data_IF_486293804457
#
_entry.id   IF_486293804457
#
_cell.length_a   1.000
_cell.length_b   1.000
_cell.length_c   1.000
_cell.angle_alpha   90.00
_cell.angle_beta   90.00
_cell.angle_gamma   90.00
#
_symmetry.space_group_name_H-M   'P 1'
#
loop_
_entity.id
_entity.type
_entity.pdbx_description
1 polymer ?
#
# COMPACT_ATOMS: atom_id res chain seq x y z
N UNK A 1 -16.45 -27.70 20.41
CA UNK A 1 -16.77 -25.96 21.23
C UNK A 1 -17.47 -25.30 19.95
N UNK A 2 -18.13 -23.97 20.61
CA UNK A 2 -18.94 -22.78 19.96
C UNK A 2 -17.32 -22.27 19.06
N UNK A 3 -17.48 -21.99 18.00
CA UNK A 3 -16.53 -21.32 16.92
C UNK A 3 -16.01 -20.07 17.36
N UNK A 4 -15.14 -19.80 17.82
CA UNK A 4 -14.66 -18.19 18.20
C UNK A 4 -14.05 -17.83 17.12
N UNK A 5 -14.47 -16.65 16.35
CA UNK A 5 -14.27 -15.44 15.99
C UNK A 5 -12.95 -15.27 15.91
N UNK A 6 -12.07 -14.98 15.45
CA UNK A 6 -10.68 -14.05 16.01
C UNK A 6 -11.09 -12.51 15.91
N UNK A 7 -10.03 -11.95 17.11
CA UNK A 7 -10.31 -10.69 17.41
C UNK A 7 -10.25 -9.65 16.28
N UNK A 8 -9.75 -10.33 15.23
CA UNK A 8 -8.80 -9.76 14.27
C UNK A 8 -8.55 -10.42 13.08
N UNK A 9 -9.14 -10.07 11.47
CA UNK A 9 -9.21 -10.22 10.46
C UNK A 9 -8.39 -9.55 9.80
N UNK A 10 -7.87 -9.98 8.37
CA UNK A 10 -7.51 -9.26 7.12
C UNK A 10 -8.18 -8.71 6.46
N UNK A 11 -8.30 -7.80 5.74
CA UNK A 11 -9.04 -6.48 4.82
C UNK A 11 -8.57 -7.67 3.58
N UNK A 12 -7.72 -8.46 3.31
CA UNK A 12 -7.47 -8.59 1.82
C UNK A 12 -7.82 -10.09 2.38
N UNK A 13 -8.34 -10.84 0.71
CA UNK A 13 -9.30 -11.95 1.03
C UNK A 13 -10.49 -11.96 -0.12
N UNK A 14 -11.27 -12.77 -0.29
CA UNK A 14 -12.79 -13.57 -1.08
C UNK A 14 -13.32 -12.69 -0.26
N UNK A 15 -14.19 -11.80 -0.88
CA UNK A 15 -15.12 -11.08 -0.01
C UNK A 15 -16.87 -11.32 -0.75
N UNK A 16 -18.02 -11.12 -0.10
CA UNK A 16 -18.78 -11.07 -0.59
C UNK A 16 -19.70 -9.56 -0.23
N UNK A 17 -20.35 -8.86 -0.57
CA UNK A 17 -20.11 -7.17 0.16
C UNK A 17 -19.84 -6.49 0.35
N UNK A 18 -18.17 -6.53 0.24
CA UNK A 18 -17.29 -5.67 0.92
C UNK A 18 -17.09 -6.18 2.19
N UNK A 19 -17.32 -7.35 2.86
CA UNK A 19 -17.20 -8.33 3.70
C UNK A 19 -15.61 -9.22 3.69
N UNK A 20 -15.13 -9.95 3.89
CA UNK A 20 -14.33 -10.82 3.69
C UNK A 20 -14.72 -11.73 4.19
N UNK A 21 -15.36 -13.04 3.42
CA UNK A 21 -15.49 -14.36 4.52
C UNK A 21 -14.63 -14.91 5.11
N UNK A 22 -15.12 -14.91 6.55
CA UNK A 22 -14.27 -15.78 7.49
C UNK A 22 -15.42 -16.83 7.44
N UNK A 23 -14.66 -18.34 6.61
CA UNK A 23 -15.58 -19.32 6.47
C UNK A 23 -15.89 -20.55 7.51
N UNK A 24 -16.82 -21.13 7.43
CA UNK A 24 -17.31 -22.19 8.22
C UNK A 24 -16.42 -23.27 7.83
N UNK A 25 -15.96 -24.09 8.86
CA UNK A 25 -15.08 -25.68 9.00
C UNK A 25 -15.80 -25.76 8.04
N UNK A 26 -14.43 -26.83 7.08
CA UNK A 26 -14.20 -28.25 7.22
C UNK A 26 -12.94 -28.60 7.42
N UNK A 27 -12.64 -29.60 8.05
CA UNK A 27 -11.09 -30.21 8.31
C UNK A 27 -10.28 -31.02 6.97
N UNK A 28 -10.01 -31.95 6.92
CA UNK A 28 -8.11 -31.91 7.71
C UNK A 28 -6.85 -32.23 6.59
N UNK A 29 -5.89 -32.56 7.06
CA UNK A 29 -4.74 -32.89 6.47
C UNK A 29 -3.64 -32.00 6.48
N UNK A 30 -2.85 -32.16 7.53
CA UNK A 30 -1.75 -30.87 7.50
C UNK A 30 -0.34 -31.70 7.85
N UNK A 31 0.27 -32.61 7.33
CA UNK A 31 1.49 -33.03 7.41
C UNK A 31 2.45 -32.35 6.23
N UNK A 32 3.89 -31.94 7.28
CA UNK A 32 4.94 -31.94 6.52
C UNK A 32 4.98 -30.33 6.07
N UNK A 33 6.01 -29.32 6.89
CA UNK A 33 7.51 -28.74 6.34
C UNK A 33 8.02 -28.06 7.31
N UNK A 34 8.63 -28.56 7.92
CA UNK A 34 9.62 -27.46 8.81
C UNK A 34 10.93 -27.14 7.55
N UNK A 35 11.30 -26.93 6.76
CA UNK A 35 12.51 -26.90 6.55
C UNK A 35 12.68 -25.32 5.20
N UNK A 36 13.39 -24.28 6.18
CA UNK A 36 14.08 -23.15 5.09
C UNK A 36 15.18 -23.50 4.88
N UNK A 37 15.33 -23.01 3.43
CA UNK A 37 17.05 -23.23 3.33
C UNK A 37 17.77 -21.96 3.77
N UNK A 38 18.96 -22.03 4.07
CA UNK A 38 19.77 -21.29 4.58
C UNK A 38 20.04 -19.86 3.66
N UNK A 39 19.42 -18.41 3.53
CA UNK A 39 20.23 -17.73 3.29
C UNK A 39 18.39 -16.61 2.75
N UNK A 40 16.91 -16.86 2.63
CA UNK A 40 16.03 -16.53 2.82
C UNK A 40 15.90 -15.89 4.52
N UNK A 41 16.13 -14.51 4.80
CA UNK A 41 15.54 -13.91 5.95
C UNK A 41 14.47 -14.16 5.99
N UNK A 42 13.82 -13.70 7.46
CA UNK A 42 12.43 -13.91 7.46
C UNK A 42 11.38 -12.91 6.77
N UNK A 43 10.96 -13.30 5.91
CA UNK A 43 9.83 -12.59 5.46
C UNK A 43 9.03 -12.29 7.00
N UNK A 44 9.00 -11.01 7.36
CA UNK A 44 8.31 -10.37 8.54
C UNK A 44 6.84 -10.28 8.11
N UNK A 45 5.93 -10.37 7.97
CA UNK A 45 4.67 -10.07 7.44
C UNK A 45 4.13 -9.38 8.82
N UNK A 46 4.20 -8.12 8.81
CA UNK A 46 3.50 -6.92 9.74
C UNK A 46 1.90 -7.07 9.43
N UNK A 47 1.14 -8.12 10.04
CA UNK A 47 -0.29 -8.12 10.00
C UNK A 47 -1.11 -7.00 10.39
N UNK A 48 -1.84 -6.21 9.45
CA UNK A 48 -2.44 -4.95 9.75
C UNK A 48 -3.78 -5.88 10.19
N UNK A 49 -3.90 -5.69 11.48
CA UNK A 49 -5.06 -6.57 11.91
C UNK A 49 -6.45 -5.89 11.37
N UNK A 50 -7.56 -6.35 11.02
CA UNK A 50 -8.91 -5.62 10.60
C UNK A 50 -9.65 -5.95 12.49
N UNK A 51 -10.66 -4.84 13.01
CA UNK A 51 -11.30 -5.29 14.27
C UNK A 51 -12.41 -5.73 13.91
N UNK A 52 -12.56 -6.75 14.39
CA UNK A 52 -13.72 -7.69 14.60
C UNK A 52 -14.46 -7.13 15.62
N UNK A 53 -14.07 -7.12 16.72
CA UNK A 53 -14.53 -6.47 18.21
C UNK A 53 -15.24 -5.15 17.85
N UNK A 54 -16.89 -5.25 17.33
CA UNK A 54 -17.88 -4.12 17.32
C UNK A 54 -17.72 -3.02 18.23
N UNK A 55 -17.61 -3.09 19.47
CA UNK A 55 -17.32 -2.32 20.71
C UNK A 55 -15.88 -1.43 20.51
N UNK A 56 -14.78 -2.26 20.23
CA UNK A 56 -12.95 -1.61 19.73
C UNK A 56 -13.45 -1.12 18.70
N UNK A 57 -14.10 -1.06 17.42
CA UNK A 57 -14.34 -0.66 16.33
C UNK A 57 -14.99 0.67 16.48
N UNK A 58 -15.77 0.47 17.29
CA UNK A 58 -17.06 2.15 17.21
C UNK A 58 -16.24 2.69 18.53
N UNK A 59 -15.45 2.36 19.40
CA UNK A 59 -14.43 3.11 19.94
C UNK A 59 -13.13 3.78 19.36
N UNK A 60 -12.69 2.65 18.83
CA UNK A 60 -11.40 3.55 17.58
C UNK A 60 -12.07 4.27 16.22
N UNK A 61 -13.42 4.43 15.73
CA UNK A 61 -13.71 5.23 14.70
C UNK A 61 -14.46 6.60 15.31
N UNK A 62 -15.25 6.48 16.54
CA UNK A 62 -15.12 7.68 17.19
C UNK A 62 -14.03 8.18 17.67
N UNK A 63 -12.49 8.15 17.77
CA UNK A 63 -11.24 8.53 17.99
C UNK A 63 -11.10 9.44 16.63
N UNK A 64 -10.70 8.26 15.39
CA UNK A 64 -10.27 9.14 14.46
C UNK A 64 -11.13 10.15 13.95
N UNK A 65 -12.40 9.56 14.07
CA UNK A 65 -13.61 10.78 13.42
C UNK A 65 -13.41 12.51 14.05
N UNK A 66 -12.25 12.44 14.81
CA UNK A 66 -12.23 14.24 15.14
C UNK A 66 -10.89 14.67 14.48
N UNK A 67 -10.02 14.11 13.55
CA UNK A 67 -9.34 14.33 12.50
C UNK A 67 -9.79 14.18 11.07
N UNK A 68 -9.61 15.12 10.26
CA UNK A 68 -9.15 14.66 8.87
C UNK A 68 -7.76 13.54 8.56
N UNK A 69 -8.33 12.84 7.72
CA UNK A 69 -7.17 11.84 7.56
C UNK A 69 -6.85 11.90 6.13
N UNK A 70 -5.71 12.27 5.65
CA UNK A 70 -4.64 11.93 4.61
C UNK A 70 -4.01 10.46 5.05
N UNK A 71 -4.20 9.79 3.59
CA UNK A 71 -3.56 8.49 3.78
C UNK A 71 -2.96 8.19 2.36
N UNK A 72 -1.69 7.37 1.88
CA UNK A 72 -1.32 7.09 0.81
C UNK A 72 -0.62 6.34 0.76
N UNK A 73 0.00 5.50 -0.28
CA UNK A 73 0.67 4.28 -0.80
C UNK A 73 1.54 4.62 -1.64
N UNK A 74 2.01 3.71 -2.36
CA UNK A 74 3.42 3.92 -3.87
C UNK A 74 2.79 2.57 -4.63
N UNK A 75 3.17 2.64 -5.62
CA UNK A 75 3.16 1.70 -6.66
C UNK A 75 3.31 0.11 -5.97
N UNK A 76 4.59 0.06 -5.57
CA UNK A 76 4.95 -0.89 -4.94
C UNK A 76 5.54 -0.73 -3.35
N UNK A 77 4.63 -1.91 -2.43
CA UNK A 77 4.83 -1.90 -1.19
C UNK A 77 5.60 -2.54 -0.86
N UNK A 78 5.58 -4.20 -1.56
CA UNK A 78 5.63 -5.10 -0.61
C UNK A 78 7.33 -5.74 -1.91
N UNK A 79 8.14 -4.32 -2.18
CA UNK A 79 9.37 -4.80 -2.91
C UNK A 79 10.00 -5.39 -2.19
N UNK A 80 10.06 -4.87 -0.22
CA UNK A 80 11.22 -5.40 0.05
C UNK A 80 10.69 -6.75 0.98
N UNK A 81 9.86 -8.13 -0.10
CA UNK A 81 9.74 -8.77 0.06
C UNK A 81 10.37 -10.01 -0.76
N UNK A 82 11.13 -9.27 -1.52
CA UNK A 82 11.89 -9.90 -2.44
C UNK A 82 13.65 -9.96 -2.20
N UNK A 83 14.27 -10.85 -2.65
CA UNK A 83 15.62 -10.64 -2.80
C UNK A 83 16.17 -9.72 -4.34
N UNK A 84 17.22 -9.54 -3.80
CA UNK A 84 17.65 -8.64 -5.21
C UNK A 84 18.13 -9.67 -6.16
N UNK A 85 18.04 -11.18 -5.73
CA UNK A 85 18.26 -12.03 -7.06
C UNK A 85 16.75 -11.97 -7.63
N UNK A 86 15.90 -12.13 -7.02
CA UNK A 86 14.42 -12.05 -7.28
C UNK A 86 14.07 -10.65 -8.00
N UNK A 87 14.37 -9.57 -8.01
CA UNK A 87 14.13 -8.65 -8.26
C UNK A 87 14.72 -8.32 -9.74
N UNK A 88 16.41 -9.08 -9.37
CA UNK A 88 16.76 -8.60 -11.09
C UNK A 88 16.14 -9.50 -12.50
N UNK A 89 16.62 -10.79 -11.74
CA UNK A 89 16.05 -12.32 -12.67
C UNK A 89 14.81 -12.85 -12.89
N UNK A 90 13.96 -11.97 -11.53
CA UNK A 90 12.45 -12.63 -11.68
C UNK A 90 12.22 -13.76 -10.50
N UNK A 91 11.21 -14.38 -10.79
CA UNK A 91 10.82 -15.67 -9.62
C UNK A 91 9.81 -16.81 -10.65
N UNK A 92 10.26 -17.76 -10.19
CA UNK A 92 9.66 -19.23 -10.61
C UNK A 92 8.66 -19.57 -10.17
N UNK A 93 7.18 -20.58 -10.68
CA UNK A 93 6.12 -20.58 -10.25
C UNK A 93 6.11 -21.00 -8.76
N UNK A 94 7.19 -21.76 -8.29
CA UNK A 94 7.22 -22.90 -7.38
C UNK A 94 7.73 -21.51 -6.25
N UNK A 95 8.80 -20.43 -6.36
CA UNK A 95 8.82 -19.72 -5.75
C UNK A 95 7.44 -18.75 -5.34
N UNK A 96 6.87 -18.50 -6.42
CA UNK A 96 5.49 -18.18 -6.12
C UNK A 96 4.43 -18.70 -5.34
N UNK A 97 4.69 -19.99 -5.42
CA UNK A 97 3.42 -20.63 -4.59
C UNK A 97 3.85 -20.64 -3.42
N UNK A 98 4.79 -21.13 -2.97
CA UNK A 98 5.80 -21.04 -1.66
C UNK A 98 5.46 -19.35 -1.01
N UNK A 99 5.72 -18.51 -1.43
CA UNK A 99 5.82 -16.80 -1.02
C UNK A 99 3.94 -16.87 -0.30
N UNK A 100 3.01 -17.35 -1.43
CA UNK A 100 1.63 -17.13 -1.79
C UNK A 100 0.84 -17.69 -0.62
N UNK A 101 1.51 -19.20 -1.02
CA UNK A 101 1.28 -20.29 0.81
C UNK A 101 1.68 -19.70 2.01
N UNK A 102 2.82 -19.35 1.86
CA UNK A 102 3.53 -18.63 3.17
C UNK A 102 2.51 -17.99 4.01
N UNK A 103 2.53 -16.55 2.92
CA UNK A 103 1.13 -15.82 3.10
C UNK A 103 0.11 -16.09 3.88
N UNK A 104 -0.59 -16.93 3.04
CA UNK A 104 -2.21 -17.35 3.41
C UNK A 104 -2.08 -18.63 4.56
N UNK A 105 -1.02 -19.21 4.97
CA UNK A 105 -1.28 -19.49 6.28
C UNK A 105 -0.77 -19.29 7.45
N UNK A 106 0.18 -17.54 7.43
CA UNK A 106 0.31 -16.29 8.81
C UNK A 106 -0.79 -15.83 8.76
N UNK A 107 -1.57 -15.59 7.78
CA UNK A 107 -2.64 -14.48 7.77
C UNK A 107 -3.86 -14.89 8.31
N UNK A 108 -4.71 -16.14 7.55
CA UNK A 108 -5.68 -16.49 7.72
C UNK A 108 -5.56 -18.37 8.57
N UNK A 109 -6.87 -18.26 9.06
CA UNK A 109 -6.48 -19.94 9.64
C UNK A 109 -7.61 -21.13 9.55
N UNK A 110 -8.40 -20.81 8.18
CA UNK A 110 -9.51 -21.15 7.89
C UNK A 110 -9.45 -21.10 5.94
N UNK A 111 -10.02 -22.29 5.51
CA UNK A 111 -10.02 -22.08 4.16
C UNK A 111 -8.88 -21.79 3.08
N UNK A 112 -8.05 -22.52 3.49
CA UNK A 112 -6.27 -21.82 3.60
C UNK A 112 -6.19 -22.58 1.63
N UNK A 113 -6.99 -23.41 1.36
CA UNK A 113 -6.87 -23.90 0.21
C UNK A 113 -7.38 -23.34 -0.96
N UNK A 114 -8.97 -22.63 -0.31
CA UNK A 114 -9.95 -22.22 -1.27
C UNK A 114 -9.04 -20.46 -1.62
N UNK A 115 -8.74 -19.60 -0.36
CA UNK A 115 -8.21 -18.63 -0.27
C UNK A 115 -6.91 -18.75 -1.15
N UNK A 116 -6.01 -19.86 -0.87
CA UNK A 116 -4.83 -19.35 -1.82
C UNK A 116 -5.03 -19.48 -3.32
N UNK A 117 -6.19 -20.30 -3.91
CA UNK A 117 -6.64 -20.77 -4.99
C UNK A 117 -7.58 -19.38 -5.60
N UNK A 118 -8.16 -18.40 -5.19
CA UNK A 118 -8.72 -17.51 -5.18
C UNK A 118 -7.45 -16.78 -5.28
N UNK A 119 -6.63 -15.98 -4.57
CA UNK A 119 -6.04 -15.32 -4.45
C UNK A 119 -4.90 -15.53 -5.72
N UNK A 120 -4.30 -16.94 -5.89
CA UNK A 120 -3.42 -16.97 -7.44
C UNK A 120 -4.44 -16.57 -8.46
N UNK A 121 -5.77 -17.18 -8.45
CA UNK A 121 -6.47 -16.87 -9.70
C UNK A 121 -6.56 -15.28 -9.83
N UNK A 122 -6.95 -14.51 -8.88
CA UNK A 122 -6.92 -12.92 -9.26
C UNK A 122 -5.55 -12.32 -10.03
N UNK A 123 -4.43 -12.72 -9.18
CA UNK A 123 -3.34 -12.32 -9.56
C UNK A 123 -2.18 -13.24 -10.57
N UNK A 124 -3.38 -13.72 -11.49
CA UNK A 124 -2.41 -14.34 -12.91
C UNK A 124 -3.60 -13.71 -13.85
N UNK A 125 -2.39 -13.21 -14.55
CA UNK A 125 -2.35 -12.84 -16.27
C UNK A 125 -2.89 -13.85 -17.44
N UNK A 126 -4.26 -13.93 -17.25
CA UNK A 126 -4.48 -15.13 -17.79
C UNK A 126 -4.83 -14.89 -19.61
N UNK A 127 -3.97 -13.34 -19.98
CA UNK A 127 -4.07 -13.01 -21.22
C UNK A 127 -2.92 -13.22 -21.82
N UNK A 128 -1.56 -13.38 -20.79
CA UNK A 128 -0.64 -14.16 -21.43
C UNK A 128 -0.46 -15.73 -20.95
N UNK A 129 -0.49 -16.52 -21.95
CA UNK A 129 0.05 -18.00 -21.33
C UNK A 129 0.91 -18.42 -21.07
N UNK A 130 2.28 -17.60 -21.61
CA UNK A 130 3.98 -17.62 -21.31
C UNK A 130 3.74 -16.98 -19.74
N UNK A 131 4.39 -17.71 -18.94
CA UNK A 131 4.66 -16.86 -17.66
C UNK A 131 6.27 -16.52 -17.61
N UNK A 132 6.99 -15.11 -18.21
CA UNK A 132 7.94 -15.15 -17.88
C UNK A 132 8.28 -15.00 -16.08
N UNK A 133 9.53 -15.06 -15.86
CA UNK A 133 9.73 -15.09 -14.14
C UNK A 133 9.71 -13.69 -13.77
N UNK A 134 9.95 -12.84 -14.43
CA UNK A 134 9.25 -11.21 -13.97
C UNK A 134 8.10 -11.15 -14.18
N UNK A 135 7.33 -11.67 -14.72
CA UNK A 135 5.94 -11.56 -15.05
C UNK A 135 5.18 -12.32 -14.02
N UNK A 136 5.41 -13.27 -12.94
CA UNK A 136 5.54 -13.82 -12.32
C UNK A 136 6.33 -13.13 -11.11
N UNK A 137 6.98 -12.35 -10.85
CA UNK A 137 7.43 -11.76 -9.49
C UNK A 137 6.51 -10.28 -9.44
N UNK A 138 6.06 -9.77 -10.74
CA UNK A 138 5.58 -8.54 -10.27
C UNK A 138 3.80 -9.15 -9.99
N UNK A 139 3.67 -9.95 -9.97
CA UNK A 139 2.35 -10.60 -10.24
C UNK A 139 2.05 -11.51 -8.38
N UNK A 140 3.17 -11.28 -7.87
CA UNK A 140 3.42 -11.69 -6.62
C UNK A 140 3.83 -10.33 -5.87
N UNK A 141 4.12 -9.77 -6.18
CA UNK A 141 4.64 -8.01 -5.69
C UNK A 141 3.11 -7.42 -5.68
N UNK A 142 2.31 -7.25 -6.69
CA UNK A 142 0.95 -7.21 -6.64
C UNK A 142 0.58 -7.37 -5.41
N UNK A 143 -0.17 -8.99 -5.45
CA UNK A 143 -0.47 -9.42 -5.11
C UNK A 143 -0.25 -9.03 -3.32
N UNK A 144 0.63 -9.19 -2.69
CA UNK A 144 1.71 -8.77 -1.84
C UNK A 144 1.64 -6.87 -1.30
N UNK A 145 1.69 -6.29 -2.19
CA UNK A 145 1.58 -5.22 -1.93
C UNK A 145 0.08 -4.52 -1.55
N UNK A 146 -1.15 -5.39 -1.85
CA UNK A 146 -2.48 -4.92 -1.95
C UNK A 146 -2.73 -5.97 -0.47
N UNK A 147 -2.47 -7.04 -0.41
CA UNK A 147 -2.36 -7.79 0.83
C UNK A 147 -1.90 -7.03 2.41
N UNK A 148 -1.02 -6.40 1.91
CA UNK A 148 -0.29 -6.00 3.10
C UNK A 148 -0.05 -4.35 3.70
N UNK A 149 -0.64 -3.92 2.51
CA UNK A 149 -1.06 -2.47 2.81
C UNK A 149 -1.71 -1.56 2.01
N UNK A 150 -2.22 -2.22 0.71
CA UNK A 150 -3.05 -1.20 0.42
C UNK A 150 -4.71 -1.64 0.67
N UNK A 151 -4.64 -2.92 0.82
CA UNK A 151 -6.57 -3.21 1.16
C UNK A 151 -6.70 -3.18 2.88
N UNK A 152 -5.43 -3.01 3.51
CA UNK A 152 -5.79 -2.79 5.20
C UNK A 152 -5.86 -0.97 5.09
N UNK A 153 -5.13 0.10 4.19
CA UNK A 153 -5.55 0.91 4.58
C UNK A 153 -6.19 1.86 3.47
N UNK A 154 -7.38 0.85 2.47
CA UNK A 154 -8.40 1.67 1.86
C UNK A 154 -9.42 1.17 2.91
N UNK A 155 -9.15 -0.69 3.86
CA UNK A 155 -10.11 -0.23 4.92
C UNK A 155 -10.12 0.81 5.83
N UNK A 156 -9.53 1.36 6.30
CA UNK A 156 -8.86 2.37 7.19
C UNK A 156 -9.59 3.70 6.64
N UNK A 157 -9.81 3.56 5.12
CA UNK A 157 -10.48 5.25 4.70
C UNK A 157 -11.72 4.49 4.77
N UNK A 158 -11.73 3.34 4.28
CA UNK A 158 -13.82 3.44 4.65
C UNK A 158 -14.05 3.22 5.87
N UNK A 159 -13.62 3.05 6.97
CA UNK A 159 -14.01 3.05 8.21
C UNK A 159 -14.23 4.68 8.94
N UNK A 160 -13.50 5.54 7.96
CA UNK A 160 -13.07 6.92 8.29
C UNK A 160 -14.06 7.75 7.80
N UNK A 161 -14.40 7.55 6.17
CA UNK A 161 -15.43 8.74 5.12
C UNK A 161 -16.98 8.77 5.58
N UNK A 162 -17.87 8.01 6.62
CA UNK A 162 -18.27 7.88 6.67
C UNK A 162 -19.08 9.34 7.98
N UNK A 163 -17.39 9.29 8.87
CA UNK A 163 -18.21 10.29 9.26
C UNK A 163 -18.21 12.04 9.03
N UNK A 164 -18.93 12.39 9.71
CA UNK A 164 -19.61 13.80 8.99
C UNK A 164 -19.01 14.90 10.02
N UNK A 165 -18.52 15.84 9.28
CA UNK A 165 -17.40 16.28 9.57
C UNK A 165 -15.86 16.60 8.96
N UNK A 166 -15.37 15.25 8.95
CA UNK A 166 -14.15 15.17 8.58
C UNK A 166 -13.84 14.59 7.14
N UNK A 167 -12.77 15.31 6.27
CA UNK A 167 -12.16 14.54 4.95
C UNK A 167 -11.19 13.40 5.21
N UNK A 168 -11.70 12.99 4.17
CA UNK A 168 -10.91 11.73 3.84
C UNK A 168 -10.16 11.92 2.32
N UNK A 169 -8.69 11.62 2.20
CA UNK A 169 -7.87 11.95 1.15
C UNK A 169 -7.03 10.83 1.11
N UNK A 170 -6.78 10.94 0.11
CA UNK A 170 -5.95 9.39 -0.21
C UNK A 170 -5.26 9.81 -1.92
N UNK A 171 -3.91 9.46 -1.86
CA UNK A 171 -3.04 9.16 -3.11
C UNK A 171 -2.62 7.98 -3.33
N UNK A 172 -1.65 7.97 -4.77
CA UNK A 172 -1.32 6.67 -5.17
C UNK A 172 0.26 7.82 -5.72
N UNK A 173 1.85 7.51 -4.81
CA UNK A 173 2.87 8.18 -5.25
C UNK A 173 3.30 6.97 -6.52
N UNK A 174 3.59 7.23 -8.01
CA UNK A 174 3.97 6.75 -8.14
C UNK A 174 4.97 6.93 -9.38
N UNK A 175 6.26 7.60 -8.93
CA UNK A 175 7.41 8.28 -9.17
C UNK A 175 8.13 7.42 -8.89
N UNK A 176 9.44 7.03 -9.51
CA UNK A 176 10.16 6.17 -9.26
C UNK A 176 11.53 7.20 -9.39
N UNK A 177 12.54 7.63 -8.26
CA UNK A 177 13.77 8.53 -8.63
C UNK A 177 14.53 8.22 -9.53
N UNK A 178 15.47 9.04 -10.43
CA UNK A 178 15.73 9.15 -11.33
C UNK A 178 17.32 8.72 -11.46
N UNK A 179 17.62 9.29 -10.35
CA UNK A 179 19.13 8.60 -9.99
C UNK A 179 18.56 8.18 -8.69
N UNK A 180 18.40 7.28 -7.71
CA UNK A 180 17.90 6.48 -6.85
C UNK A 180 18.69 5.32 -6.78
N UNK A 181 18.78 4.84 -5.48
CA UNK A 181 19.29 3.00 -5.59
C UNK A 181 18.78 1.76 -5.93
N UNK A 182 17.59 2.29 -6.86
CA UNK A 182 16.83 1.31 -7.04
C UNK A 182 16.74 0.85 -8.58
N UNK A 183 16.77 -0.03 -9.31
CA UNK A 183 16.41 -0.46 -10.74
C UNK A 183 15.30 0.28 -11.16
N UNK A 184 15.53 0.98 -12.52
CA UNK A 184 13.91 1.63 -13.03
C UNK A 184 13.34 1.15 -14.04
N UNK A 185 12.89 -0.11 -13.35
CA UNK A 185 12.08 -0.68 -13.98
C UNK A 185 10.80 -1.14 -13.45
N UNK A 186 10.57 -1.12 -11.89
CA UNK A 186 9.50 -1.77 -11.53
C UNK A 186 8.46 -0.48 -11.05
N UNK A 187 8.81 0.27 -11.10
CA UNK A 187 7.92 1.91 -10.63
C UNK A 187 8.70 2.47 -8.99
N UNK A 188 7.76 3.23 -8.28
CA UNK A 188 7.73 3.60 -7.13
C UNK A 188 7.73 2.50 -6.25
N UNK A 189 8.56 2.50 -5.27
CA UNK A 189 9.19 1.52 -4.28
C UNK A 189 8.70 2.27 -3.00
N UNK A 190 8.02 1.19 -1.93
CA UNK A 190 8.26 1.91 -0.38
C UNK A 190 8.97 2.40 0.31
N UNK A 191 8.56 3.93 0.59
CA UNK A 191 9.51 5.03 0.94
C UNK A 191 10.49 5.88 -0.12
N UNK A 192 9.93 6.14 -1.64
CA UNK A 192 10.75 6.55 -2.01
C UNK A 192 9.97 7.90 -2.53
N UNK A 193 9.06 7.67 -1.88
CA UNK A 193 8.04 8.78 -1.87
C UNK A 193 8.23 10.17 -0.67
N UNK A 194 9.49 9.48 0.20
CA UNK A 194 9.34 10.76 1.85
C UNK A 194 10.47 11.94 1.09
N UNK A 195 11.23 11.32 0.00
CA UNK A 195 12.10 12.80 0.14
C UNK A 195 11.50 14.05 -0.76
N UNK A 196 10.19 13.75 -0.82
CA UNK A 196 9.57 14.54 -1.66
C UNK A 196 8.56 15.56 -0.77
N UNK A 197 8.06 14.15 -0.27
CA UNK A 197 7.25 15.12 1.31
C UNK A 197 7.94 15.88 2.21
N UNK A 198 9.54 15.29 2.36
CA UNK A 198 10.58 16.19 3.37
C UNK A 198 10.83 17.18 2.72
N UNK A 199 10.70 17.29 1.36
CA UNK A 199 11.28 18.61 0.89
C UNK A 199 12.49 18.32 0.14
N UNK A 200 13.61 17.41 0.88
CA UNK A 200 14.74 17.08 -0.01
C UNK A 200 15.08 17.46 -1.01
N UNK A 201 14.61 17.40 -2.84
CA UNK A 201 14.63 18.44 -3.51
C UNK A 201 14.92 19.92 -3.54
N UNK A 202 14.49 20.09 -2.49
CA UNK A 202 13.93 22.02 -2.52
C UNK A 202 15.93 22.14 -2.21
N UNK A 203 16.63 21.40 -1.37
CA UNK A 203 17.60 21.62 -0.28
C UNK A 203 18.53 21.56 -0.85
N UNK A 204 20.33 21.88 -0.80
CA UNK A 204 21.18 21.10 -1.19
C UNK A 204 21.80 20.08 -0.88
N UNK A 205 21.12 19.68 0.63
CA UNK A 205 21.61 18.36 0.61
C UNK A 205 20.67 18.15 2.49
N UNK A 206 20.46 17.06 2.12
CA UNK A 206 19.75 16.17 3.50
C UNK A 206 20.21 15.08 3.86
N UNK A 207 20.57 14.94 4.73
CA UNK A 207 21.65 13.60 5.59
C UNK A 207 21.19 12.31 4.59
N UNK A 208 19.68 11.97 5.00
CA UNK A 208 19.28 10.41 4.62
C UNK A 208 18.98 10.69 3.19
N UNK A 209 18.55 11.35 2.19
CA UNK A 209 18.42 11.26 0.90
C UNK A 209 19.54 11.54 -0.09
N UNK A 210 19.01 11.27 -1.49
CA UNK A 210 19.87 11.78 -2.69
C UNK A 210 19.93 12.92 -3.09
N UNK A 211 21.19 13.33 -3.49
CA UNK A 211 21.46 14.42 -3.51
C UNK A 211 20.79 15.14 -5.12
N UNK A 212 21.23 14.36 -5.88
CA UNK A 212 20.60 14.95 -7.28
C UNK A 212 19.23 14.65 -7.53
N UNK A 213 18.47 15.62 -7.80
CA UNK A 213 17.50 15.65 -8.31
C UNK A 213 17.37 16.27 -9.62
N UNK A 214 16.25 16.03 -10.13
CA UNK A 214 16.00 16.65 -11.46
C UNK A 214 15.27 17.88 -11.48
N UNK A 215 15.02 19.03 -12.27
CA UNK A 215 13.93 19.96 -12.63
C UNK A 215 12.51 19.17 -12.14
N UNK A 216 12.38 18.02 -12.93
CA UNK A 216 11.06 17.68 -12.43
C UNK A 216 10.47 17.24 -11.11
N UNK A 217 11.26 16.83 -10.52
CA UNK A 217 11.57 16.32 -9.08
C UNK A 217 11.93 17.16 -8.32
N UNK A 218 12.09 18.35 -8.50
CA UNK A 218 12.20 19.80 -7.41
C UNK A 218 10.72 20.20 -8.05
N UNK A 219 9.73 20.43 -8.87
CA UNK A 219 8.75 20.37 -9.13
C UNK A 219 8.08 19.54 -8.61
N UNK A 220 7.78 18.01 -8.55
CA UNK A 220 6.98 17.45 -8.06
C UNK A 220 7.32 17.25 -6.42
N UNK A 221 8.52 17.81 -5.92
CA UNK A 221 8.36 17.99 -4.19
C UNK A 221 7.58 19.21 -3.87
N UNK A 222 7.75 20.42 -4.74
CA UNK A 222 7.05 21.49 -4.23
C UNK A 222 5.83 21.16 -4.56
N UNK A 223 5.09 20.68 -5.34
CA UNK A 223 3.45 20.02 -5.32
C UNK A 223 3.44 19.51 -4.01
N UNK A 224 3.75 18.12 -4.20
CA UNK A 224 3.70 17.48 -2.66
C UNK A 224 3.79 17.80 -1.65
N UNK A 225 4.62 18.98 -1.37
CA UNK A 225 4.87 19.66 -0.08
C UNK A 225 3.82 20.95 -0.18
N UNK A 226 3.57 21.40 -0.36
CA UNK A 226 2.26 22.18 -1.34
C UNK A 226 0.80 21.12 -0.55
N UNK A 227 0.72 20.39 -1.18
CA UNK A 227 -0.48 19.37 -0.34
C UNK A 227 -0.72 18.72 0.86
N UNK A 228 0.12 18.02 1.30
CA UNK A 228 0.54 18.00 2.67
C UNK A 228 0.34 19.19 3.33
N UNK A 229 0.45 20.00 3.45
CA UNK A 229 0.90 21.25 3.98
C UNK A 229 -0.02 22.21 4.18
N UNK A 230 -0.78 22.34 3.48
CA UNK A 230 -2.67 22.54 3.03
C UNK A 230 -3.08 21.56 3.86
N UNK A 231 -3.11 20.38 3.54
CA UNK A 231 -3.76 19.37 4.48
C UNK A 231 -3.58 19.52 5.85
N UNK A 232 -2.13 20.02 6.14
CA UNK A 232 -1.90 19.73 7.71
C UNK A 232 -2.32 21.17 8.51
N UNK A 233 -2.52 22.01 7.83
CA UNK A 233 -2.67 23.67 8.29
C UNK A 233 -4.68 23.64 7.87
N UNK A 234 -5.43 23.32 6.98
CA UNK A 234 -6.67 23.26 6.74
C UNK A 234 -7.51 22.20 6.91
N UNK A 235 -6.99 20.65 6.88
CA UNK A 235 -7.88 19.33 6.90
C UNK A 235 -7.84 19.53 5.47
N UNK A 236 -7.56 20.04 4.47
CA UNK A 236 -7.78 19.97 2.96
C UNK A 236 -6.88 20.44 2.15
N UNK A 237 -6.25 19.73 1.48
CA UNK A 237 -4.65 19.59 0.44
C UNK A 237 -5.11 20.24 -0.68
N UNK A 238 -6.28 20.43 -1.17
CA UNK A 238 -6.35 21.52 -2.35
C UNK A 238 -6.55 23.10 -1.39
N UNK A 239 -6.97 23.50 -0.37
CA UNK A 239 -7.13 24.58 0.33
C UNK A 239 -5.82 25.14 0.07
N UNK A 240 -5.33 25.78 -0.69
CA UNK A 240 -4.05 26.20 -0.13
C UNK A 240 -4.13 27.54 0.27
N UNK A 241 -3.11 28.10 0.98
CA UNK A 241 -3.18 29.26 1.93
C UNK A 241 -2.51 30.43 0.22
N UNK A 242 -3.48 31.22 0.45
CA UNK A 242 -3.04 32.20 -1.16
C UNK A 242 -1.75 33.10 0.19
N UNK A 243 -0.29 32.34 -0.28
CA UNK A 243 0.85 33.10 0.01
C UNK A 243 1.41 34.46 -1.43
N UNK A 244 1.05 35.37 -0.44
CA UNK A 244 1.25 36.83 -0.86
C UNK A 244 2.57 36.60 -2.05
N UNK A 245 2.39 35.83 -3.32
CA UNK A 245 3.98 35.66 -4.15
C UNK A 245 3.90 36.40 -5.45
N UNK A 246 4.58 36.86 -5.60
CA UNK A 246 4.50 37.36 -6.88
C UNK A 246 3.81 36.61 -8.53
N UNK A 247 3.45 37.52 -9.02
CA UNK A 247 2.08 36.33 -10.35
C UNK A 247 2.98 36.05 -11.04
N UNK A 248 4.05 35.91 -11.30
CA UNK A 248 5.00 35.35 -12.16
C UNK A 248 5.40 34.03 -11.40
N UNK A 249 5.40 33.99 -10.02
CA UNK A 249 5.86 32.74 -9.63
C UNK A 249 4.32 32.02 -9.01
N UNK A 250 3.28 32.84 -8.96
CA UNK A 250 1.77 32.25 -8.49
C UNK A 250 1.59 31.45 -9.62
N UNK A 251 1.52 32.01 -10.93
CA UNK A 251 1.19 31.36 -12.41
C UNK A 251 2.09 30.14 -12.73
N UNK A 252 3.32 30.18 -12.12
CA UNK A 252 3.99 28.68 -12.63
C UNK A 252 3.86 27.33 -11.50
N UNK A 253 3.53 28.59 -10.12
CA UNK A 253 2.60 27.28 -9.55
C UNK A 253 1.44 26.77 -9.97
N UNK A 254 0.76 27.43 -10.46
CA UNK A 254 -0.29 27.00 -10.99
C UNK A 254 -0.66 26.00 -11.73
N UNK A 255 -0.01 25.89 -12.98
CA UNK A 255 0.28 24.83 -13.91
C UNK A 255 0.52 23.28 -13.51
N UNK A 256 1.30 23.23 -11.91
CA UNK A 256 1.69 22.09 -11.40
C UNK A 256 0.21 21.83 -10.40
N UNK A 257 -0.75 22.31 -10.12
CA UNK A 257 -1.86 22.72 -9.12
C UNK A 257 -2.84 21.74 -9.61
N UNK A 258 -2.73 20.83 -10.81
CA UNK A 258 -3.93 20.67 -11.85
C UNK A 258 -4.64 19.38 -11.11
N UNK A 259 -4.17 19.21 -9.91
CA UNK A 259 -4.75 17.36 -9.27
C UNK A 259 -5.70 17.98 -8.45
N UNK A 260 -7.04 17.86 -8.58
CA UNK A 260 -7.79 18.04 -7.32
C UNK A 260 -7.99 16.60 -6.18
N UNK A 261 -7.79 16.86 -5.54
CA UNK A 261 -7.78 15.95 -4.54
C UNK A 261 -9.35 15.61 -3.93
N UNK A 262 -10.21 14.44 -4.66
CA UNK A 262 -11.23 14.47 -3.99
C UNK A 262 -11.63 13.81 -2.62
N UNK A 263 -12.75 14.19 -1.89
CA UNK A 263 -12.69 13.65 -0.50
C UNK A 263 -13.05 12.00 -1.01
N UNK A 264 -12.63 11.13 -0.70
CA UNK A 264 -12.64 9.28 -0.71
C UNK A 264 -13.92 9.15 0.32
N UNK A 265 -14.56 8.72 -0.88
CA UNK A 265 -16.05 8.10 -0.30
C UNK A 265 -16.33 6.85 -0.80
N UNK A 266 -16.82 6.05 0.00
CA UNK A 266 -17.01 5.12 -0.31
C UNK A 266 -18.45 4.67 -1.07
N UNK A 267 -19.24 5.26 -1.45
CA UNK A 267 -20.40 4.95 -2.37
C UNK A 267 -20.08 4.56 -3.68
#
# INVERSE_FOLDING_TARGET
APVESPEFLTAFGPSVDGVVIGGRSLSDDIDDLHVMPPGSGPIHFHNFLNLNNPTFRKSMVAKMSRYDLLIGMVRLEAYFSFTAEDVQYGIESDRKARIMRTFVKNTYRYHLSEILATVVNEYTDWERPVQHPSNIRDETMDALSDALVVAPLVHTADLHSPTRNTGSYMYVFDYQTRLGDYPQKQGCIHGEELPYVFGAPLVSSMMHFPRNFTKTEIQLSEATLDYWTNFVKTGNPNQGTDIDLPLGIRLERQKIKNIDWVTYDRT
#
